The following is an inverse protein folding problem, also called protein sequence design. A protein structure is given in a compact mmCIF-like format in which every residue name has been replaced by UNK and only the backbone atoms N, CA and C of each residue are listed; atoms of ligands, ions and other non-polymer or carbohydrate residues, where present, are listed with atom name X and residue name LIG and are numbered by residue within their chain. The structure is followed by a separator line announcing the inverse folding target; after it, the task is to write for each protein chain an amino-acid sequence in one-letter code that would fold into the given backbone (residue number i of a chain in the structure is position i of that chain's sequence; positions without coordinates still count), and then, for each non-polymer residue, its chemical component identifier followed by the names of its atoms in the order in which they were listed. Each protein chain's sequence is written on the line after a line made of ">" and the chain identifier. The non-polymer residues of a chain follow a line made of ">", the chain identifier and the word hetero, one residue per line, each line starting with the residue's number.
data_IF_786272988662
#
_entry.id   IF_786272988662
#
_cell.length_a   1.000
_cell.length_b   1.000
_cell.length_c   1.000
_cell.angle_alpha   90.00
_cell.angle_beta   90.00
_cell.angle_gamma   90.00
#
_symmetry.space_group_name_H-M   'P 1'
#
loop_
_entity.id
_entity.type
_entity.pdbx_description
1 polymer ?
#
# COMPACT_ATOMS: atom_id res chain seq x y z
N UNK A 1 48.97 -71.87 15.66
CA UNK A 1 49.07 -70.89 13.95
C UNK A 1 47.79 -70.99 13.63
N UNK A 2 46.31 -71.30 13.98
CA UNK A 2 45.21 -71.07 13.45
C UNK A 2 44.61 -70.03 13.42
N UNK A 3 44.95 -69.18 14.58
CA UNK A 3 44.27 -67.43 14.34
C UNK A 3 44.57 -66.64 13.41
N UNK A 4 45.36 -67.01 12.72
CA UNK A 4 45.95 -66.48 11.49
C UNK A 4 45.22 -66.42 10.10
N UNK A 5 44.05 -67.39 10.20
CA UNK A 5 43.65 -67.56 8.28
C UNK A 5 42.27 -67.02 9.07
N UNK A 6 41.77 -67.29 10.33
CA UNK A 6 40.01 -66.88 9.91
C UNK A 6 39.88 -65.67 10.39
N UNK A 7 41.24 -64.42 11.08
CA UNK A 7 41.19 -62.84 10.61
C UNK A 7 41.41 -62.62 9.34
N UNK A 8 41.93 -63.44 8.28
CA UNK A 8 42.46 -63.13 6.74
C UNK A 8 41.32 -63.02 5.79
N UNK A 9 40.03 -64.12 6.26
CA UNK A 9 39.24 -64.72 5.50
C UNK A 9 38.02 -63.19 5.98
N UNK A 10 37.88 -62.74 7.21
CA UNK A 10 36.93 -61.88 7.46
C UNK A 10 37.16 -60.71 7.08
N UNK A 11 38.82 -60.26 7.06
CA UNK A 11 39.18 -59.08 6.29
C UNK A 11 38.69 -59.05 4.79
N UNK A 12 38.45 -60.25 4.17
CA UNK A 12 38.30 -60.16 2.51
C UNK A 12 37.07 -60.26 2.35
N UNK A 13 36.20 -60.46 3.32
CA UNK A 13 35.11 -60.92 3.50
C UNK A 13 34.41 -58.66 4.30
N UNK A 14 35.13 -58.42 4.78
CA UNK A 14 34.68 -56.84 4.96
C UNK A 14 34.81 -55.99 3.85
N UNK A 15 36.32 -56.25 2.69
CA UNK A 15 36.38 -55.46 1.65
C UNK A 15 35.87 -55.65 0.67
N UNK A 16 34.68 -56.74 0.56
CA UNK A 16 33.94 -56.92 -0.89
C UNK A 16 32.65 -56.34 -0.02
N UNK A 17 32.15 -56.18 0.85
CA UNK A 17 30.79 -55.05 1.40
C UNK A 17 31.71 -53.41 1.67
N UNK A 18 32.40 -53.48 1.19
CA UNK A 18 33.36 -51.73 1.31
C UNK A 18 32.50 -51.41 1.03
N UNK A 19 32.28 -51.49 -0.71
CA UNK A 19 31.59 -50.74 -1.63
C UNK A 19 29.99 -50.25 -1.44
N UNK A 20 29.36 -51.27 -0.47
CA UNK A 20 28.03 -51.05 -0.23
C UNK A 20 27.92 -50.36 1.10
N UNK A 21 28.76 -50.43 2.14
CA UNK A 21 28.92 -49.56 2.80
C UNK A 21 28.99 -48.17 2.93
N UNK A 22 30.04 -48.32 1.90
CA UNK A 22 30.63 -46.37 1.26
C UNK A 22 29.07 -45.99 0.96
N UNK A 23 28.25 -46.36 -0.17
CA UNK A 23 27.03 -46.38 -0.88
C UNK A 23 25.91 -46.13 0.54
N UNK A 24 25.83 -47.09 1.11
CA UNK A 24 24.86 -46.81 2.18
C UNK A 24 25.36 -45.70 3.54
N UNK A 25 26.11 -45.44 3.49
CA UNK A 25 27.11 -44.27 4.77
C UNK A 25 26.65 -42.71 3.90
N UNK A 26 27.28 -42.61 1.87
CA UNK A 26 27.20 -41.75 1.35
C UNK A 26 25.22 -41.17 1.21
N UNK A 27 24.16 -42.16 1.15
CA UNK A 27 23.27 -42.27 1.06
C UNK A 27 22.16 -41.69 2.23
N UNK A 28 22.78 -41.68 3.76
CA UNK A 28 22.32 -41.44 4.75
C UNK A 28 23.01 -39.75 5.15
N UNK A 29 24.03 -39.76 4.62
CA UNK A 29 25.19 -38.52 4.97
C UNK A 29 23.91 -37.55 3.40
N UNK A 30 23.53 -38.05 2.43
CA UNK A 30 22.54 -37.20 1.54
C UNK A 30 21.00 -36.86 2.04
N UNK A 31 20.63 -37.89 2.80
CA UNK A 31 19.61 -37.76 3.38
C UNK A 31 19.08 -36.70 4.77
N UNK A 32 20.38 -37.14 5.15
CA UNK A 32 20.54 -36.53 6.74
C UNK A 32 20.78 -34.31 6.07
N UNK A 33 21.60 -34.27 4.87
CA UNK A 33 21.98 -32.95 4.07
C UNK A 33 20.51 -32.79 3.69
N UNK A 34 19.59 -33.19 3.38
CA UNK A 34 18.67 -32.96 2.81
C UNK A 34 17.78 -32.29 4.06
N UNK A 35 17.24 -33.41 5.01
CA UNK A 35 16.91 -32.76 5.98
C UNK A 35 17.17 -31.62 6.64
N UNK A 36 18.28 -31.66 7.21
CA UNK A 36 18.68 -30.25 7.70
C UNK A 36 18.77 -28.59 6.64
N UNK A 37 18.79 -29.22 5.19
CA UNK A 37 18.17 -27.67 5.05
C UNK A 37 16.90 -27.74 4.61
N UNK A 38 15.90 -28.61 4.52
CA UNK A 38 14.41 -28.84 4.89
C UNK A 38 13.98 -27.94 5.90
N UNK A 39 14.66 -27.91 7.15
CA UNK A 39 14.62 -27.64 8.45
C UNK A 39 15.27 -25.90 8.44
N UNK A 40 15.87 -25.65 7.98
CA UNK A 40 16.63 -24.35 7.36
C UNK A 40 16.17 -23.67 7.07
N UNK A 41 15.12 -24.11 5.78
CA UNK A 41 14.40 -23.14 4.97
C UNK A 41 13.13 -23.30 5.57
N UNK A 42 12.77 -23.56 6.30
CA UNK A 42 11.21 -23.62 7.25
C UNK A 42 12.17 -22.74 8.30
N UNK A 43 12.93 -22.59 8.76
CA UNK A 43 12.99 -21.42 9.89
C UNK A 43 13.42 -20.36 9.44
N UNK A 44 14.21 -20.10 8.01
CA UNK A 44 14.45 -18.91 7.41
C UNK A 44 12.98 -18.30 7.29
N UNK A 45 12.31 -18.74 6.20
CA UNK A 45 10.92 -18.64 6.04
C UNK A 45 10.20 -17.51 7.28
N UNK A 46 9.74 -18.78 8.03
CA UNK A 46 9.53 -17.64 9.48
C UNK A 46 10.21 -16.37 10.39
N UNK A 47 11.23 -16.56 9.92
CA UNK A 47 11.85 -15.46 10.26
C UNK A 47 11.74 -14.25 9.42
N UNK A 48 11.71 -14.36 8.00
CA UNK A 48 10.80 -13.46 6.91
C UNK A 48 9.64 -13.44 7.44
N UNK A 49 9.11 -14.21 7.38
CA UNK A 49 7.61 -13.77 7.89
C UNK A 49 7.55 -13.10 9.20
N UNK A 50 7.92 -12.80 10.30
CA UNK A 50 8.36 -12.20 11.21
C UNK A 50 8.84 -11.18 11.02
N UNK A 51 10.01 -10.46 10.33
CA UNK A 51 10.43 -9.72 9.89
C UNK A 51 9.50 -8.71 9.59
N UNK A 52 8.58 -9.33 8.04
CA UNK A 52 7.42 -8.89 7.06
C UNK A 52 6.36 -8.17 8.33
N UNK A 53 5.78 -8.77 8.97
CA UNK A 53 5.01 -8.40 10.04
C UNK A 53 5.48 -7.42 10.67
N UNK A 54 6.37 -7.15 11.57
CA UNK A 54 7.31 -6.17 12.32
C UNK A 54 7.56 -5.24 11.67
N UNK A 55 7.81 -5.28 10.06
CA UNK A 55 7.96 -4.30 9.39
C UNK A 55 6.46 -3.34 8.96
N UNK A 56 5.51 -4.46 8.57
CA UNK A 56 4.16 -4.01 8.19
C UNK A 56 3.74 -2.79 9.50
N UNK A 57 3.70 -3.56 10.71
CA UNK A 57 3.16 -3.05 11.92
C UNK A 57 3.62 -1.30 12.06
N UNK A 58 4.91 -1.56 11.82
CA UNK A 58 5.51 -0.19 11.99
C UNK A 58 5.51 0.81 10.98
N UNK A 59 5.32 0.73 9.60
CA UNK A 59 4.70 1.34 8.49
C UNK A 59 3.25 1.67 8.73
N UNK A 60 2.32 0.96 9.52
CA UNK A 60 1.04 1.45 9.53
C UNK A 60 0.93 1.99 10.76
N UNK A 61 2.03 2.17 11.71
CA UNK A 61 1.90 3.22 12.92
C UNK A 61 2.35 4.81 12.27
N UNK A 62 3.15 4.16 10.92
CA UNK A 62 3.54 5.95 10.46
C UNK A 62 2.51 6.47 9.72
N UNK A 63 1.20 5.41 8.88
CA UNK A 63 0.46 5.89 7.96
C UNK A 63 -0.64 6.77 8.57
N UNK A 64 -1.00 6.70 9.58
CA UNK A 64 -1.87 7.42 10.38
C UNK A 64 -1.55 8.85 10.46
N UNK A 65 -0.41 9.39 10.70
CA UNK A 65 0.04 10.94 10.63
C UNK A 65 0.01 11.61 9.09
N UNK A 66 1.05 10.28 8.80
CA UNK A 66 0.70 10.70 6.99
C UNK A 66 -0.31 11.16 6.29
N UNK A 67 -1.22 10.05 6.32
CA UNK A 67 -2.84 10.30 5.99
C UNK A 67 -3.57 11.48 6.57
N UNK A 68 -3.43 11.76 7.63
CA UNK A 68 -4.10 12.59 8.54
C UNK A 68 -3.01 14.13 7.68
N UNK A 69 -2.30 14.22 7.40
CA UNK A 69 -1.16 15.16 6.47
C UNK A 69 -1.63 14.99 5.14
N UNK A 70 -1.86 14.26 4.95
CA UNK A 70 -2.66 14.10 3.43
C UNK A 70 -4.24 14.92 2.92
N UNK A 71 -4.94 14.60 4.13
CA UNK A 71 -6.33 14.93 3.66
C UNK A 71 -6.32 16.36 4.32
N UNK A 72 -5.10 17.34 5.26
CA UNK A 72 -4.94 18.49 5.30
C UNK A 72 -4.41 19.04 4.18
N UNK A 73 -3.77 18.34 3.55
CA UNK A 73 -2.77 19.60 2.21
C UNK A 73 -4.16 19.52 1.01
N UNK A 74 -4.74 17.95 0.89
CA UNK A 74 -5.87 17.92 0.06
C UNK A 74 -7.18 18.99 0.65
N UNK A 75 -7.48 19.64 1.74
CA UNK A 75 -8.15 21.00 2.10
C UNK A 75 -7.95 21.49 1.76
N UNK A 76 -6.62 22.25 2.17
CA UNK A 76 -5.51 23.26 1.29
C UNK A 76 -5.82 23.26 -0.25
N UNK A 77 -5.89 22.44 -1.02
CA UNK A 77 -5.92 22.49 -2.12
C UNK A 77 -7.62 22.56 -2.81
N UNK A 78 -8.19 22.05 -1.83
CA UNK A 78 -9.66 22.42 -2.39
C UNK A 78 -9.75 23.98 -2.10
N UNK A 79 -9.39 24.39 -1.02
CA UNK A 79 -9.85 25.71 -0.69
C UNK A 79 -8.82 26.61 -1.30
N UNK A 80 -7.67 26.61 -2.11
CA UNK A 80 -6.80 26.94 -3.53
C UNK A 80 -7.87 26.93 -4.34
N UNK A 81 -8.74 25.62 -4.97
CA UNK A 81 -9.82 26.01 -6.18
C UNK A 81 -10.92 26.79 -6.24
N UNK A 82 -11.26 26.60 -4.43
CA UNK A 82 -12.73 27.22 -4.54
C UNK A 82 -12.39 28.69 -3.83
N UNK A 83 -11.88 29.27 -3.36
CA UNK A 83 -11.12 30.92 -3.06
C UNK A 83 -11.17 31.34 -4.21
N UNK A 84 -11.71 33.01 -4.29
CA UNK A 84 -11.99 33.87 -4.93
C UNK A 84 -10.78 34.21 -4.39
N UNK A 85 -10.07 34.63 -3.33
CA UNK A 85 -8.87 34.97 -2.86
C UNK A 85 -7.33 35.11 -3.74
N UNK A 86 -7.09 36.11 -4.11
CA UNK A 86 -5.98 36.32 -5.06
C UNK A 86 -4.27 35.80 -4.10
N UNK A 87 -4.56 35.20 -3.53
CA UNK A 87 -3.50 33.93 -2.62
C UNK A 87 -3.56 32.80 -4.04
N UNK A 88 -2.84 33.09 -4.95
CA UNK A 88 -2.03 32.30 -6.07
C UNK A 88 -1.34 31.29 -5.37
N UNK A 89 -0.67 30.99 -4.06
CA UNK A 89 -0.04 30.01 -3.90
C UNK A 89 -0.55 28.50 -3.55
N UNK A 90 0.04 27.66 -4.37
CA UNK A 90 -0.19 26.21 -4.24
C UNK A 90 0.10 25.64 -3.00
N UNK A 91 -0.52 24.48 -2.49
CA UNK A 91 -0.25 24.17 -0.97
C UNK A 91 1.20 23.65 -1.28
N UNK A 92 2.26 23.35 -0.05
CA UNK A 92 2.98 22.72 -0.08
C UNK A 92 3.10 21.33 -0.10
N UNK A 93 3.99 20.68 -1.35
CA UNK A 93 3.62 18.86 -1.50
C UNK A 93 3.86 18.44 -0.26
N UNK A 94 3.03 17.63 -0.10
CA UNK A 94 3.38 16.24 1.10
C UNK A 94 4.18 15.32 1.07
N UNK A 95 5.70 15.31 0.23
CA UNK A 95 6.49 14.69 -0.24
C UNK A 95 7.10 13.53 0.81
N UNK A 96 6.97 13.89 1.90
CA UNK A 96 7.46 12.64 3.07
C UNK A 96 6.27 11.63 3.26
N UNK A 97 4.93 11.98 3.62
CA UNK A 97 4.06 11.75 3.67
C UNK A 97 3.22 10.77 2.20
N UNK A 98 3.75 11.14 1.22
CA UNK A 98 3.83 10.05 0.18
C UNK A 98 4.55 9.08 -0.01
N UNK A 99 5.99 9.29 0.55
CA UNK A 99 6.90 8.43 0.06
C UNK A 99 6.61 7.35 1.33
N UNK A 100 6.22 7.97 2.60
CA UNK A 100 5.78 7.08 3.85
C UNK A 100 4.74 5.96 3.00
N UNK A 101 3.60 6.01 2.62
CA UNK A 101 2.75 5.28 1.98
C UNK A 101 3.26 4.53 0.92
N UNK A 102 3.85 4.92 0.10
CA UNK A 102 4.66 4.21 -1.16
C UNK A 102 6.04 3.18 -0.30
N UNK A 103 6.24 3.65 0.70
CA UNK A 103 7.05 2.08 0.97
C UNK A 103 6.38 0.99 2.00
N UNK A 104 5.02 1.54 2.75
CA UNK A 104 4.63 0.47 3.16
C UNK A 104 3.70 -0.81 1.86
N UNK A 105 3.48 0.44 0.55
CA UNK A 105 3.24 -0.88 -0.42
C UNK A 105 4.44 -2.26 -0.81
N UNK A 106 5.65 -2.31 -0.23
CA UNK A 106 6.56 -3.17 -0.50
C UNK A 106 6.44 -4.46 0.80
N UNK A 107 5.18 -4.28 1.56
CA UNK A 107 5.19 -5.02 2.84
C UNK A 107 3.75 -5.83 2.84
N UNK A 108 2.68 -4.82 1.84
CA UNK A 108 1.04 -5.09 2.01
C UNK A 108 0.97 -6.36 1.40
N UNK A 109 -0.04 -7.16 1.33
CA UNK A 109 -0.96 -7.89 0.09
C UNK A 109 -0.90 -7.33 -0.96
N UNK A 110 -1.30 -7.82 -2.18
CA UNK A 110 -1.33 -7.98 -3.59
C UNK A 110 -2.61 -6.68 -3.49
N UNK A 111 -3.61 -6.90 -3.35
CA UNK A 111 -4.58 -6.25 -3.26
C UNK A 111 -4.66 -4.84 -2.74
N UNK A 112 -4.09 -5.07 -1.39
CA UNK A 112 -3.90 -3.48 -0.59
C UNK A 112 -2.66 -2.72 -1.31
N UNK A 113 -1.64 -3.99 -1.95
CA UNK A 113 -1.22 -2.81 -2.69
C UNK A 113 -1.33 -2.13 -3.79
N UNK A 114 -2.14 -2.16 -4.35
CA UNK A 114 -2.85 -2.22 -5.68
C UNK A 114 -3.11 -0.89 -5.26
N UNK A 115 -4.28 -0.99 -4.37
CA UNK A 115 -5.19 -0.06 -3.54
C UNK A 115 -4.26 1.29 -3.32
N UNK A 116 -3.45 1.22 -2.37
CA UNK A 116 -2.38 2.06 -2.15
C UNK A 116 -1.78 2.43 -3.34
N UNK A 117 -1.04 1.93 -4.49
CA UNK A 117 -0.76 2.36 -5.49
C UNK A 117 -1.63 3.93 -6.30
N UNK A 118 -2.86 3.20 -6.66
CA UNK A 118 -4.10 3.52 -7.46
C UNK A 118 -4.55 5.31 -6.55
N UNK A 119 -4.33 4.97 -5.09
CA UNK A 119 -4.23 6.50 -4.07
C UNK A 119 -2.92 7.65 -4.50
N UNK A 120 -1.96 6.96 -4.89
CA UNK A 120 -0.33 7.85 -4.63
C UNK A 120 -0.68 8.41 -6.21
N UNK A 121 -0.78 7.09 -7.16
CA UNK A 121 -1.33 7.49 -8.48
C UNK A 121 -2.62 8.56 -8.74
N UNK A 122 -3.42 8.63 -8.17
CA UNK A 122 -4.75 9.84 -8.26
C UNK A 122 -4.08 10.98 -7.82
N UNK A 123 -3.41 10.99 -6.74
CA UNK A 123 -2.58 12.35 -6.06
C UNK A 123 -1.73 12.76 -6.70
N UNK A 124 -0.93 12.50 -7.67
CA UNK A 124 0.30 12.55 -8.57
C UNK A 124 -0.59 13.28 -9.86
N UNK A 125 -1.17 12.96 -10.44
CA UNK A 125 -2.42 13.36 -11.15
C UNK A 125 -3.31 14.55 -10.91
N UNK A 126 -3.52 14.40 -9.59
CA UNK A 126 -4.70 15.42 -9.10
C UNK A 126 -3.33 17.09 -8.82
N UNK A 127 -2.21 16.59 -8.41
CA UNK A 127 -1.19 17.57 -8.12
C UNK A 127 -1.10 18.27 -9.63
N UNK A 128 -0.61 17.56 -10.44
CA UNK A 128 0.04 17.73 -11.74
C UNK A 128 -1.18 18.67 -12.50
N UNK A 129 -2.48 17.99 -12.42
CA UNK A 129 -3.53 19.15 -12.81
C UNK A 129 -3.76 20.38 -12.17
N UNK A 130 -3.88 20.50 -11.17
CA UNK A 130 -3.83 21.80 -9.78
C UNK A 130 -2.34 22.76 -10.39
N UNK A 131 -1.42 22.13 -10.67
CA UNK A 131 0.01 23.07 -11.38
C UNK A 131 -0.60 23.26 -12.39
N UNK A 132 -0.80 22.98 -13.72
CA UNK A 132 -1.48 23.34 -14.61
C UNK A 132 -2.60 24.33 -14.54
N UNK A 133 -3.89 24.02 -13.66
CA UNK A 133 -4.62 25.06 -13.31
C UNK A 133 -4.10 26.11 -12.91
N UNK A 134 -2.83 26.28 -12.15
CA UNK A 134 -2.23 27.56 -11.89
C UNK A 134 -2.30 28.51 -12.61
N UNK A 135 -1.06 27.63 -13.35
CA UNK A 135 -0.20 27.92 -15.03
C UNK A 135 -1.31 28.53 -15.44
N UNK A 136 -2.54 28.64 -16.48
CA UNK A 136 -3.61 28.98 -17.09
C UNK A 136 -4.04 30.27 -15.74
N UNK A 137 -4.10 30.75 -15.20
CA UNK A 137 -4.42 31.45 -13.81
C UNK A 137 -5.93 31.49 -13.91
N UNK A 138 -6.51 30.06 -14.33
CA UNK A 138 -7.76 29.86 -14.11
C UNK A 138 -8.63 29.79 -12.52
N UNK A 139 -9.40 31.03 -12.75
CA UNK A 139 -10.16 30.87 -11.18
C UNK A 139 -10.87 29.99 -11.39
N UNK A 140 -11.74 29.26 -10.33
CA UNK A 140 -12.27 28.03 -10.26
C UNK A 140 -13.81 29.35 -10.36
N UNK A 141 -14.55 28.66 -12.17
CA UNK A 141 -15.60 29.29 -12.64
C UNK A 141 -16.83 28.02 -12.38
N UNK A 142 -17.46 27.98 -11.37
CA UNK A 142 -18.47 26.65 -10.80
C UNK A 142 -19.05 25.97 -12.11
N UNK A 143 -19.23 26.70 -13.12
CA UNK A 143 -19.74 26.34 -14.60
C UNK A 143 -18.85 25.37 -15.39
N UNK A 144 -17.58 26.10 -15.54
CA UNK A 144 -16.67 24.88 -16.48
C UNK A 144 -16.40 23.76 -15.73
N UNK A 145 -16.25 22.74 -16.94
CA UNK A 145 -16.48 21.45 -17.24
C UNK A 145 -15.39 20.95 -16.22
N UNK A 146 -14.33 21.62 -16.43
CA UNK A 146 -12.63 21.05 -16.00
C UNK A 146 -12.53 21.51 -14.70
N UNK A 147 -13.27 22.42 -13.97
CA UNK A 147 -13.49 23.29 -12.93
C UNK A 147 -14.11 21.86 -12.06
N UNK A 148 -15.68 21.37 -12.48
CA UNK A 148 -15.86 20.79 -11.74
C UNK A 148 -15.24 19.18 -11.92
N UNK A 149 -14.54 18.87 -12.77
CA UNK A 149 -13.50 17.78 -12.96
C UNK A 149 -12.64 17.56 -11.81
N UNK A 150 -12.16 18.50 -11.29
CA UNK A 150 -10.66 18.94 -10.19
C UNK A 150 -11.34 18.72 -9.24
N UNK A 151 -12.36 19.54 -8.81
CA UNK A 151 -13.41 19.17 -7.52
C UNK A 151 -13.68 17.57 -7.00
N UNK A 152 -14.29 17.20 -8.05
CA UNK A 152 -14.82 15.46 -7.77
C UNK A 152 -13.09 14.95 -7.55
N UNK A 153 -12.25 15.28 -8.69
CA UNK A 153 -10.90 14.37 -8.02
C UNK A 153 -10.13 14.82 -6.83
N UNK A 154 -10.64 15.91 -6.59
CA UNK A 154 -10.02 15.89 -4.80
C UNK A 154 -10.91 15.43 -3.87
N UNK A 155 -12.22 15.34 -4.46
CA UNK A 155 -13.32 14.53 -3.60
C UNK A 155 -13.23 13.13 -3.23
N UNK A 156 -12.49 12.62 -4.53
CA UNK A 156 -12.36 11.06 -5.69
C UNK A 156 -10.91 10.78 -3.78
N UNK A 157 -9.70 11.86 -4.58
CA UNK A 157 -8.66 11.40 -3.28
C UNK A 157 -9.28 11.83 -1.96
N UNK A 158 -10.07 12.51 -1.13
CA UNK A 158 -10.24 12.19 -0.12
C UNK A 158 -10.63 10.95 0.56
N UNK A 159 -11.66 10.57 0.20
CA UNK A 159 -12.51 9.35 -0.10
C UNK A 159 -11.45 8.04 0.21
N UNK A 160 -10.48 8.31 -0.87
CA UNK A 160 -9.10 6.85 -1.01
C UNK A 160 -8.71 7.43 0.14
N UNK A 161 -8.00 8.67 0.52
CA UNK A 161 -7.44 8.62 2.18
C UNK A 161 -7.99 8.21 3.44
N UNK A 162 -9.31 8.46 3.19
CA UNK A 162 -10.28 8.51 4.34
C UNK A 162 -10.34 6.68 4.59
N UNK A 163 -10.77 6.04 3.68
CA UNK A 163 -11.07 4.42 3.50
C UNK A 163 -9.71 3.89 3.83
N UNK A 164 -8.58 4.25 3.78
CA UNK A 164 -7.27 3.54 4.59
C UNK A 164 -6.95 3.70 6.04
N UNK A 165 -7.77 4.51 6.72
CA UNK A 165 -7.38 4.90 8.16
C UNK A 165 -7.72 3.64 8.87
N UNK A 166 -8.93 2.93 8.80
CA UNK A 166 -9.15 1.67 9.19
C UNK A 166 -8.55 0.79 9.16
N UNK A 167 -7.06 0.37 7.51
CA UNK A 167 -6.33 0.05 7.58
C UNK A 167 -4.78 0.17 8.58
N UNK A 168 -4.67 1.35 8.63
CA UNK A 168 -3.47 2.11 9.04
C UNK A 168 -3.65 1.79 10.64
N UNK A 169 -4.57 1.65 11.47
CA UNK A 169 -5.01 1.57 12.43
C UNK A 169 -5.73 0.38 12.91
N UNK A 170 -5.16 -0.93 12.39
CA UNK A 170 -5.46 -2.00 12.36
C UNK A 170 -6.43 -3.05 12.74
N UNK A 171 -7.44 -1.30 12.33
CA UNK A 171 -9.21 -2.24 12.93
C UNK A 171 -9.25 -2.89 11.45
N UNK A 172 -9.41 -2.93 9.97
CA UNK A 172 -8.93 -3.56 9.21
C UNK A 172 -8.07 -4.40 8.66
N UNK A 173 -7.82 -5.44 7.85
CA UNK A 173 -6.35 -6.33 7.26
C UNK A 173 -5.81 -6.29 6.46
N UNK A 174 -6.90 -5.45 5.08
CA UNK A 174 -6.62 -4.72 3.96
C UNK A 174 -6.83 -3.79 3.37
N UNK A 175 -6.12 -3.10 2.59
CA UNK A 175 -7.04 -1.56 2.05
C UNK A 175 -8.58 -1.97 1.17
N UNK A 176 -9.54 -1.24 1.52
CA UNK A 176 -10.61 -1.52 0.29
C UNK A 176 -10.36 -1.03 -0.82
N UNK A 177 -10.46 -2.38 -1.38
CA UNK A 177 -10.52 -2.33 -3.25
C UNK A 177 -11.48 -1.44 -4.02
N UNK A 178 -12.83 -1.81 -3.26
CA UNK A 178 -13.38 -1.10 -4.14
C UNK A 178 -13.59 0.17 -4.06
N UNK A 179 -14.43 0.79 -5.49
CA UNK A 179 -14.26 2.17 -5.34
C UNK A 179 -15.36 2.77 -4.76
N UNK A 180 -15.11 3.66 -3.97
CA UNK A 180 -15.68 4.86 -2.77
C UNK A 180 -17.27 4.95 -3.65
N UNK A 181 -18.10 4.45 -2.40
CA UNK A 181 -19.53 4.68 -2.94
C UNK A 181 -20.17 6.04 -2.97
N UNK A 182 -21.34 6.36 -3.48
CA UNK A 182 -22.03 7.98 -3.45
C UNK A 182 -21.56 8.52 -1.72
N UNK A 183 -22.46 7.56 -0.54
CA UNK A 183 -21.93 8.46 0.31
C UNK A 183 -20.26 8.36 0.74
N UNK A 184 -19.88 7.55 0.51
CA UNK A 184 -18.11 8.28 0.89
C UNK A 184 -17.85 9.07 -0.20
N UNK A 185 -18.09 8.80 -1.47
CA UNK A 185 -17.45 10.28 -2.15
C UNK A 185 -18.37 11.75 -1.63
N UNK A 186 -19.43 11.70 -1.32
CA UNK A 186 -20.31 12.91 -0.62
C UNK A 186 -19.33 13.35 0.54
N UNK A 187 -18.75 12.06 1.50
CA UNK A 187 -18.37 12.33 2.92
C UNK A 187 -17.02 13.31 2.37
N UNK A 188 -15.96 12.54 1.46
CA UNK A 188 -14.78 12.62 0.89
C UNK A 188 -14.83 14.60 0.38
N UNK A 189 -15.86 14.80 -0.67
CA UNK A 189 -16.13 16.11 -0.69
C UNK A 189 -16.59 16.80 0.47
N UNK A 190 -17.10 16.65 1.48
CA UNK A 190 -17.45 17.38 2.52
C UNK A 190 -16.27 17.43 3.59
N UNK A 191 -15.66 16.48 3.74
CA UNK A 191 -13.81 16.37 4.03
C UNK A 191 -13.11 17.40 3.60
N UNK A 192 -12.58 17.35 2.36
CA UNK A 192 -12.05 17.99 1.43
C UNK A 192 -12.73 19.65 1.60
N UNK A 193 -13.67 19.95 1.19
CA UNK A 193 -14.30 21.31 1.19
C UNK A 193 -13.66 22.34 2.71
N UNK A 194 -13.85 21.50 3.85
CA UNK A 194 -14.25 21.48 5.03
C UNK A 194 -16.21 21.61 5.53
N UNK A 195 -16.63 21.39 6.75
CA UNK A 195 -17.90 21.28 7.04
C UNK A 195 -18.34 22.42 6.91
N UNK A 196 -17.93 23.62 7.33
CA UNK A 196 -18.53 25.07 7.72
C UNK A 196 -18.45 25.43 6.16
N UNK A 197 -17.39 25.52 5.23
CA UNK A 197 -17.03 25.96 4.01
C UNK A 197 -18.39 25.26 3.08
N UNK A 198 -18.27 23.79 2.88
CA UNK A 198 -19.21 23.37 2.28
C UNK A 198 -20.86 23.54 2.52
N UNK A 199 -21.29 24.11 3.73
CA UNK A 199 -22.67 24.32 3.86
C UNK A 199 -22.82 25.67 3.06
N UNK A 200 -21.89 26.93 3.52
CA UNK A 200 -21.74 27.98 2.41
C UNK A 200 -21.56 28.26 0.93
N UNK A 201 -21.05 27.24 0.23
CA UNK A 201 -20.85 27.18 -1.24
C UNK A 201 -21.20 25.79 -1.56
N UNK A 202 -22.65 25.28 -0.97
CA UNK A 202 -23.37 24.17 -1.23
C UNK A 202 -23.46 24.43 -2.65
N UNK A 203 -24.46 25.46 -3.18
CA UNK A 203 -25.41 25.84 -4.35
C UNK A 203 -24.21 26.19 -5.39
N UNK A 204 -22.93 26.10 -5.16
CA UNK A 204 -21.86 26.40 -5.81
C UNK A 204 -20.98 25.34 -6.52
N UNK A 205 -21.32 23.95 -5.53
CA UNK A 205 -21.34 22.54 -5.56
C UNK A 205 -21.82 21.96 -6.22
N UNK A 206 -23.26 22.33 -6.52
CA UNK A 206 -24.54 21.54 -7.21
C UNK A 206 -24.22 20.84 -8.59
N UNK A 207 -23.18 21.39 -9.62
CA UNK A 207 -22.53 20.15 -10.56
C UNK A 207 -21.59 19.01 -10.09
N UNK A 208 -21.04 19.31 -8.98
CA UNK A 208 -19.88 18.65 -8.76
C UNK A 208 -21.10 17.38 -8.25
N UNK A 209 -21.94 17.77 -7.24
CA UNK A 209 -23.22 16.71 -6.20
C UNK A 209 -23.63 15.78 -7.20
N UNK A 210 -24.06 16.53 -9.03
CA UNK A 210 -25.05 15.72 -9.58
C UNK A 210 -24.04 14.98 -10.48
N UNK A 211 -22.55 15.27 -10.58
CA UNK A 211 -21.69 14.75 -10.95
C UNK A 211 -21.21 13.18 -10.27
N UNK A 212 -21.24 12.91 -8.86
CA UNK A 212 -20.94 11.83 -7.59
C UNK A 212 -22.41 11.56 -7.95
N UNK A 213 -23.45 11.55 -7.60
CA UNK A 213 -24.40 11.22 -8.02
C UNK A 213 -24.18 9.83 -9.85
N UNK A 214 -24.32 11.15 -10.41
CA UNK A 214 -24.09 10.36 -11.86
C UNK A 214 -23.39 9.34 -11.97
N UNK A 215 -21.81 8.68 -11.46
CA UNK A 215 -21.09 8.40 -11.60
C UNK A 215 -21.10 7.14 -10.39
N UNK A 216 -21.84 7.80 -9.41
CA UNK A 216 -22.08 6.65 -8.30
C UNK A 216 -23.16 5.68 -7.77
N UNK A 217 -23.80 5.42 -8.68
CA UNK A 217 -25.28 4.82 -8.46
C UNK A 217 -25.24 4.25 -7.07
N UNK A 218 -26.20 4.55 -6.89
CA UNK A 218 -26.59 3.48 -5.40
C UNK A 218 -26.68 2.10 -5.63
#
# INVERSE_FOLDING_TARGET
>A
MQYTETCQQFLCHLWQWQSLLVGALATFAAAATIWYMRKQIAQNDHTRSDDLARKLKAYRARMNPALSNLCAYNEKCMKFLLSEADSRELPTEPTDEVTTISAAIEFVDDESAEAMAAMVSHYQVHRARLEGFLEENRRYIPTDRYSVEMVYTGAKLQSQIVNMFDYARQEEERVPTTPPSQAQMMSGLKGAVGLREFSAIKEKLAAVIELIQNRHPE
#
